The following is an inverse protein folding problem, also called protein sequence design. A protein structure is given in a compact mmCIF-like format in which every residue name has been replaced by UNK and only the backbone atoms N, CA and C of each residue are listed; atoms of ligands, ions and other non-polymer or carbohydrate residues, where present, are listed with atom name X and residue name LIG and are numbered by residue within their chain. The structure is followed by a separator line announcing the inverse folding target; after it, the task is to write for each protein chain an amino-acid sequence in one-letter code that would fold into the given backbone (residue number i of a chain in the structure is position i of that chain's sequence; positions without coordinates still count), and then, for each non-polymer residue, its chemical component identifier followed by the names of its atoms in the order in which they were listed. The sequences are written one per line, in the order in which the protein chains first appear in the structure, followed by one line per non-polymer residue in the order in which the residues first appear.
data_IF_518170805286
#
_entry.id   IF_518170805286
#
_cell.length_a   1.000
_cell.length_b   1.000
_cell.length_c   1.000
_cell.angle_alpha   90.00
_cell.angle_beta   90.00
_cell.angle_gamma   90.00
#
_symmetry.space_group_name_H-M   'P 1'
#
loop_
_entity.id
_entity.type
_entity.pdbx_description
1 polymer ?
#
# COMPACT_ATOMS: atom_id res chain seq x y z
N UNK A 1 -6.13 -3.43 -17.80
CA UNK A 1 -7.21 -3.34 -16.58
C UNK A 1 -7.78 -2.59 -15.61
N UNK A 2 -9.03 -2.50 -16.24
CA UNK A 2 -10.08 -1.60 -15.41
C UNK A 2 -10.97 -2.14 -14.32
N UNK A 3 -9.40 -1.54 -13.09
CA UNK A 3 -9.90 -2.37 -11.78
C UNK A 3 -11.76 -1.26 -11.80
N UNK A 4 -12.62 -2.13 -11.34
CA UNK A 4 -14.01 -1.57 -10.97
C UNK A 4 -14.14 -1.88 -9.78
N UNK A 5 -14.05 -2.85 -8.58
CA UNK A 5 -14.10 -2.72 -7.27
C UNK A 5 -12.37 -1.95 -6.39
N UNK A 6 -13.26 -1.19 -5.54
CA UNK A 6 -11.66 -0.57 -4.44
C UNK A 6 -10.66 -2.22 -4.43
N UNK A 7 -9.40 -1.55 -4.31
CA UNK A 7 -8.35 -2.28 -4.22
C UNK A 7 -8.30 -2.65 -2.70
N UNK A 8 -7.59 -3.74 -2.04
CA UNK A 8 -8.01 -4.24 -0.49
C UNK A 8 -6.25 -2.76 0.22
N UNK A 9 -6.64 -2.57 1.32
CA UNK A 9 -5.44 -1.66 2.05
C UNK A 9 -4.81 -2.25 2.15
N UNK A 10 -3.46 -2.71 1.67
CA UNK A 10 -2.42 -3.61 2.61
C UNK A 10 -2.54 -3.93 4.19
N UNK A 11 -2.97 -2.34 4.79
CA UNK A 11 -2.60 -2.83 6.20
C UNK A 11 -4.27 -3.21 6.65
N UNK A 12 -5.44 -3.27 6.36
CA UNK A 12 -6.15 -4.67 6.24
C UNK A 12 -5.36 -5.38 6.12
N UNK A 13 -4.96 -6.41 5.07
CA UNK A 13 -4.34 -7.69 4.96
C UNK A 13 -3.26 -7.91 6.21
N UNK A 14 -2.59 -7.29 6.34
CA UNK A 14 -1.58 -7.35 7.24
C UNK A 14 -2.27 -7.30 9.13
N UNK A 15 -3.67 -6.86 8.97
CA UNK A 15 -3.85 -7.02 10.42
C UNK A 15 -5.20 -8.22 10.24
N UNK A 16 -5.72 -8.52 9.20
CA UNK A 16 -6.29 -9.45 9.34
C UNK A 16 -5.74 -11.17 8.89
N UNK A 17 -4.14 -11.23 8.00
CA UNK A 17 -4.01 -11.85 7.45
C UNK A 17 -2.47 -12.36 8.18
N UNK A 18 -1.91 -11.57 8.89
CA UNK A 18 -0.78 -11.89 9.73
C UNK A 18 -1.05 -11.20 10.86
N UNK A 19 -1.32 -10.32 11.61
CA UNK A 19 -1.26 -9.79 13.16
C UNK A 19 -2.68 -10.52 13.42
N UNK A 20 -3.84 -10.55 13.45
CA UNK A 20 -4.54 -11.40 14.27
C UNK A 20 -4.19 -12.92 14.34
N UNK A 21 -3.91 -13.49 13.29
CA UNK A 21 -3.71 -15.11 12.72
C UNK A 21 -2.49 -15.38 13.82
N UNK A 22 -1.58 -14.80 14.58
CA UNK A 22 -0.44 -14.68 14.64
C UNK A 22 -1.10 -14.46 16.17
N UNK A 23 -2.25 -14.18 16.64
CA UNK A 23 -2.56 -13.64 18.01
C UNK A 23 -1.76 -12.51 18.51
N UNK A 24 -0.86 -11.70 17.73
CA UNK A 24 -0.19 -10.34 18.01
C UNK A 24 -0.92 -9.31 18.39
N UNK A 25 -0.69 -8.26 19.74
CA UNK A 25 -0.96 -7.19 19.54
C UNK A 25 -0.66 -6.27 18.64
N UNK A 26 -1.50 -4.88 18.66
CA UNK A 26 -0.41 -4.04 17.88
C UNK A 26 0.80 -3.45 18.29
N UNK A 27 0.67 -3.25 19.58
CA UNK A 27 2.50 -2.95 20.52
C UNK A 27 3.63 -3.75 19.89
N UNK A 28 3.29 -5.40 19.85
CA UNK A 28 3.94 -6.53 19.55
C UNK A 28 4.54 -7.02 18.44
N UNK A 29 3.53 -6.42 17.21
CA UNK A 29 4.01 -6.01 15.72
C UNK A 29 4.48 -5.10 15.43
N UNK A 30 4.04 -4.08 16.19
CA UNK A 30 5.26 -2.64 16.34
C UNK A 30 6.64 -2.55 16.58
N UNK A 31 6.61 -3.57 17.49
CA UNK A 31 7.87 -4.26 17.96
C UNK A 31 8.79 -4.84 17.30
N UNK A 32 8.37 -5.83 16.70
CA UNK A 32 8.68 -6.72 15.66
C UNK A 32 9.12 -6.06 13.91
N UNK A 33 8.62 -4.97 13.86
CA UNK A 33 9.07 -4.32 12.65
C UNK A 33 9.44 -3.47 12.84
N UNK A 34 9.93 -2.92 13.91
CA UNK A 34 10.90 -1.93 14.19
C UNK A 34 10.34 -0.86 14.35
N UNK A 35 9.25 -0.39 14.27
CA UNK A 35 8.22 1.17 14.14
C UNK A 35 7.58 1.50 15.50
N UNK A 36 7.10 2.79 15.37
CA UNK A 36 6.42 3.03 16.79
C UNK A 36 4.80 2.42 16.41
N UNK A 37 4.27 1.84 17.52
CA UNK A 37 2.63 1.40 17.75
C UNK A 37 1.78 2.36 17.23
N UNK A 38 1.59 4.13 17.17
CA UNK A 38 1.18 5.07 16.32
C UNK A 38 1.46 4.25 14.91
N UNK A 39 2.46 4.81 14.63
CA UNK A 39 3.02 4.22 13.12
C UNK A 39 2.05 3.05 12.11
N UNK A 40 1.92 1.82 12.85
CA UNK A 40 1.64 0.71 12.64
C UNK A 40 -0.14 1.18 12.70
N UNK A 41 -0.51 1.18 13.76
CA UNK A 41 -1.82 1.39 14.01
C UNK A 41 -2.54 2.20 13.31
N UNK A 42 -1.80 3.54 12.38
CA UNK A 42 -2.44 4.19 11.45
C UNK A 42 -2.56 3.29 10.37
N UNK A 43 -1.38 2.31 9.90
CA UNK A 43 -1.33 1.46 8.61
C UNK A 43 -2.64 0.56 8.58
N UNK A 44 -3.04 -0.57 10.03
CA UNK A 44 -3.81 -1.19 10.01
C UNK A 44 -5.03 -0.79 10.07
N UNK A 45 -5.43 0.33 10.37
CA UNK A 45 -6.50 1.20 10.30
C UNK A 45 -7.12 1.71 9.05
N UNK A 46 -5.76 1.36 8.04
CA UNK A 46 -6.67 2.19 6.74
C UNK A 46 -6.45 3.42 6.51
N UNK A 47 -5.65 4.38 7.58
CA UNK A 47 -5.26 6.04 7.74
C UNK A 47 -4.00 6.19 7.21
N UNK A 48 -3.41 5.53 6.62
CA UNK A 48 -2.22 6.09 6.43
C UNK A 48 -1.78 5.08 5.28
N UNK A 49 -0.88 5.13 4.20
CA UNK A 49 -0.48 4.36 3.21
C UNK A 49 1.02 3.48 3.28
N UNK A 50 1.26 2.29 3.02
CA UNK A 50 2.26 1.19 3.20
C UNK A 50 3.41 2.14 1.98
N UNK A 51 4.49 2.59 3.01
CA UNK A 51 5.95 3.41 2.37
C UNK A 51 6.71 2.05 2.05
N UNK A 52 7.25 2.16 1.33
CA UNK A 52 8.69 1.11 0.62
C UNK A 52 9.43 0.75 1.90
N UNK A 53 9.31 1.56 3.06
CA UNK A 53 10.34 0.87 3.53
C UNK A 53 9.27 0.29 5.06
N UNK A 54 8.65 0.09 4.68
CA UNK A 54 7.45 -0.62 5.54
C UNK A 54 7.55 -1.85 5.23
N UNK A 55 7.02 -1.66 3.65
CA UNK A 55 6.83 -2.88 2.64
C UNK A 55 8.28 -3.91 3.04
N UNK A 56 9.27 -3.05 3.06
CA UNK A 56 10.71 -4.28 3.59
C UNK A 56 10.47 -4.57 4.86
N UNK A 57 10.08 -4.00 5.78
CA UNK A 57 9.96 -4.45 7.13
C UNK A 57 8.58 -5.09 7.42
N UNK A 58 7.73 -5.12 6.81
CA UNK A 58 6.25 -6.43 7.09
C UNK A 58 7.03 -7.89 5.39
N UNK A 59 7.64 -7.74 4.95
CA UNK A 59 8.21 -8.43 3.89
C UNK A 59 9.34 -9.49 4.81
N UNK A 60 10.37 -8.70 5.23
CA UNK A 60 11.23 -9.60 6.29
C UNK A 60 10.58 -9.91 7.22
N UNK A 61 9.73 -9.83 8.38
CA UNK A 61 8.88 -10.27 9.58
C UNK A 61 7.92 -11.10 8.44
N UNK A 62 7.55 -11.68 7.41
CA UNK A 62 6.60 -12.19 6.98
C UNK A 62 7.32 -13.27 5.98
N UNK A 63 8.55 -13.46 5.60
CA UNK A 63 9.16 -14.08 4.73
C UNK A 63 8.40 -13.90 3.11
N UNK A 64 7.95 -12.86 3.08
CA UNK A 64 6.98 -12.56 1.96
C UNK A 64 7.87 -11.45 0.68
N UNK A 65 7.88 -10.88 -0.46
CA UNK A 65 8.23 -10.34 -1.22
C UNK A 65 7.40 -8.62 -1.07
N UNK A 66 8.28 -7.65 -0.92
CA UNK A 66 8.41 -6.04 -0.51
C UNK A 66 7.37 -5.78 -1.83
N UNK A 67 7.65 -6.25 -3.01
CA UNK A 67 6.91 -5.60 -4.21
C UNK A 67 5.81 -6.37 -4.33
N UNK A 68 5.08 -6.98 -3.31
CA UNK A 68 3.81 -7.90 -3.24
C UNK A 68 3.15 -6.64 -2.79
N UNK A 69 4.09 -6.25 -1.36
CA UNK A 69 3.11 -5.05 -0.49
C UNK A 69 2.67 -4.10 -0.97
N UNK A 70 3.99 -3.41 -1.95
CA UNK A 70 4.19 -2.02 -2.89
C UNK A 70 3.02 -2.33 -3.68
N UNK A 71 2.48 -3.24 -4.41
CA UNK A 71 1.61 -3.55 -5.84
C UNK A 71 0.38 -3.59 -4.99
N UNK A 72 -0.03 -3.68 -4.16
CA UNK A 72 -1.12 -3.93 -3.16
C UNK A 72 -1.64 -2.11 -2.93
N UNK A 73 -0.53 -1.36 -2.77
CA UNK A 73 -0.58 0.16 -2.17
C UNK A 73 -0.32 1.20 -3.36
N UNK A 74 0.07 0.68 -4.73
CA UNK A 74 0.55 1.06 -6.06
C UNK A 74 -1.34 0.76 -6.89
N UNK A 75 -2.21 -0.28 -6.68
CA UNK A 75 -3.20 -0.62 -7.12
C UNK A 75 -4.19 0.22 -6.45
N UNK A 76 -4.23 0.47 -5.26
CA UNK A 76 -5.44 1.05 -4.32
C UNK A 76 -5.52 2.69 -4.66
N UNK A 77 -4.03 2.98 -4.83
CA UNK A 77 -3.62 4.41 -5.55
C UNK A 77 -3.75 5.03 -6.60
N UNK A 78 -3.32 4.33 -7.32
CA UNK A 78 -4.55 4.56 -8.95
C UNK A 78 -5.36 3.85 -8.92
N UNK A 79 -6.46 2.91 -7.79
CA UNK A 79 -7.38 2.93 -8.38
C UNK A 79 -8.44 4.58 -7.80
N UNK A 80 -8.02 5.12 -6.37
CA UNK A 80 -7.97 6.19 -6.03
C UNK A 80 -7.79 7.48 -7.10
N UNK A 81 -6.83 7.34 -7.49
CA UNK A 81 -6.12 8.38 -8.51
C UNK A 81 -6.99 8.37 -9.96
N UNK A 82 -7.49 7.38 -10.31
CA UNK A 82 -8.71 7.20 -11.29
C UNK A 82 -9.51 7.74 -11.59
N UNK A 83 -10.18 7.76 -10.35
CA UNK A 83 -11.11 8.76 -9.82
C UNK A 83 -11.86 10.29 -10.26
N UNK A 84 -9.83 10.87 -9.98
CA UNK A 84 -10.11 12.14 -10.65
C UNK A 84 -9.54 12.46 -12.11
N UNK A 85 -10.94 13.16 -12.24
CA UNK A 85 -10.24 14.24 -13.74
C UNK A 85 -8.95 14.50 -14.06
N UNK A 86 -8.48 14.18 -14.78
CA UNK A 86 -7.00 15.27 -15.08
C UNK A 86 -6.93 15.72 -16.46
N UNK A 87 -6.57 16.95 -17.35
CA UNK A 87 -6.37 17.50 -17.86
C UNK A 87 -4.85 17.09 -18.69
N UNK A 88 -4.64 16.28 -19.42
CA UNK A 88 -3.61 15.98 -19.89
C UNK A 88 -3.48 16.26 -21.34
N UNK A 89 -2.38 17.18 -22.01
CA UNK A 89 -2.08 16.98 -23.53
C UNK A 89 -1.14 15.63 -23.72
N UNK A 90 -1.57 14.96 -24.72
CA UNK A 90 -0.99 13.80 -25.30
C UNK A 90 0.56 14.11 -25.86
N UNK A 91 1.80 13.32 -25.17
CA UNK A 91 3.25 13.27 -25.86
C UNK A 91 3.53 13.21 -27.43
N UNK A 92 1.93 13.12 -28.12
CA UNK A 92 2.08 12.76 -29.60
C UNK A 92 1.72 13.98 -30.62
N UNK A 93 0.97 15.11 -29.30
CA UNK A 93 0.74 16.38 -30.23
C UNK A 93 1.87 17.18 -30.38
N UNK A 94 2.75 16.84 -30.56
CA UNK A 94 4.01 17.40 -31.61
C UNK A 94 3.78 17.97 -33.26
N UNK A 95 2.60 18.91 -33.21
CA UNK A 95 2.68 19.31 -34.67
C UNK A 95 4.04 19.43 -35.14
N UNK A 96 4.11 18.85 -36.34
CA UNK A 96 5.67 19.03 -37.40
C UNK A 96 6.28 20.94 -36.84
N UNK A 97 7.69 20.63 -36.23
CA UNK A 97 8.19 21.73 -36.22
C UNK A 97 9.75 21.11 -37.42
N UNK A 98 8.85 21.28 -38.75
CA UNK A 98 10.47 21.31 -39.92
C UNK A 98 10.07 22.08 -40.73
#
# INVERSE_FOLDING_TARGET
MRIQREPTHPGEVLREDVIKPLGLTVTEAAKRLGVTRKTLSALINCKASLSPEMAIKIAKATETSPESWLNMQSKLDLWKASRRHYNVIGFKETHAIV
#
